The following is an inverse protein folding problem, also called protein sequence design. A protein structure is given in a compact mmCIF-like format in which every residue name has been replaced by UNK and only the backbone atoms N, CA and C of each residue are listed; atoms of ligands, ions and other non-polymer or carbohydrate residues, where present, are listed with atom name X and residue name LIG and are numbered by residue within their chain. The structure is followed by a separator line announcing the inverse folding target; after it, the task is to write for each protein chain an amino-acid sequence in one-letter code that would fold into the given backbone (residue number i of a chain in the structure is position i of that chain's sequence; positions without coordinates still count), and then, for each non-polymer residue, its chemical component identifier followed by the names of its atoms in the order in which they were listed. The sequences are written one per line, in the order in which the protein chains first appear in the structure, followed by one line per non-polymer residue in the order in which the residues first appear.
data_IF_444664627309
#
_entry.id   IF_444664627309
#
_cell.length_a   1.000
_cell.length_b   1.000
_cell.length_c   1.000
_cell.angle_alpha   90.00
_cell.angle_beta   90.00
_cell.angle_gamma   90.00
#
_symmetry.space_group_name_H-M   'P 1'
#
loop_
_entity.id
_entity.type
_entity.pdbx_description
1 polymer ?
#
# COMPACT_ATOMS: atom_id res chain seq x y z
N UNK A 1 21.74 -4.08 12.67
CA UNK A 1 21.84 -5.58 11.47
C UNK A 1 21.53 -6.59 11.94
N UNK A 2 20.42 -6.86 11.62
CA UNK A 2 19.60 -8.70 11.78
C UNK A 2 18.47 -8.50 11.96
N UNK A 3 17.90 -8.58 10.64
CA UNK A 3 16.32 -9.25 10.73
C UNK A 3 16.82 -9.67 9.49
N UNK A 4 16.46 -10.57 9.26
CA UNK A 4 16.20 -11.73 7.92
C UNK A 4 16.03 -11.23 6.60
N UNK A 5 17.63 -11.40 6.32
CA UNK A 5 18.35 -10.78 4.66
C UNK A 5 16.87 -11.00 3.28
N UNK A 6 16.25 -11.94 3.58
CA UNK A 6 15.12 -12.75 2.71
C UNK A 6 14.04 -11.21 2.47
N UNK A 7 13.61 -11.38 1.11
CA UNK A 7 12.60 -10.35 0.93
C UNK A 7 11.28 -11.36 1.13
N UNK A 8 10.61 -10.54 1.33
CA UNK A 8 8.81 -11.07 1.81
C UNK A 8 8.53 -11.32 0.33
N UNK A 9 8.73 -10.65 -0.42
CA UNK A 9 8.35 -10.32 -1.75
C UNK A 9 9.55 -10.34 -3.02
N UNK A 10 9.37 -11.38 -3.60
CA UNK A 10 10.44 -11.13 -4.72
C UNK A 10 9.73 -11.68 -6.18
N UNK A 11 9.23 -10.23 -6.93
CA UNK A 11 8.91 -11.02 -8.04
C UNK A 11 9.94 -10.60 -9.39
N UNK A 12 10.45 -11.47 -10.03
CA UNK A 12 11.00 -11.69 -10.99
C UNK A 12 11.01 -12.01 -12.34
N UNK A 13 11.14 -10.70 -13.50
CA UNK A 13 11.03 -11.02 -14.66
C UNK A 13 9.88 -10.95 -15.42
N UNK A 14 9.08 -10.22 -14.32
CA UNK A 14 7.64 -9.63 -14.56
C UNK A 14 6.99 -9.34 -15.84
N UNK A 15 6.43 -10.16 -16.51
CA UNK A 15 5.81 -9.60 -18.06
C UNK A 15 4.23 -9.18 -17.71
N UNK A 16 3.79 -8.61 -18.59
CA UNK A 16 2.43 -8.48 -18.52
C UNK A 16 1.71 -7.98 -20.14
N UNK A 17 0.92 -8.80 -20.72
CA UNK A 17 0.54 -8.41 -22.22
C UNK A 17 -0.99 -8.56 -21.89
N UNK A 18 -1.68 -7.38 -22.76
CA UNK A 18 -2.84 -7.18 -22.93
C UNK A 18 -3.10 -7.54 -24.45
N UNK A 19 -3.14 -8.62 -25.26
CA UNK A 19 -3.33 -8.54 -26.96
C UNK A 19 -1.68 -8.38 -26.99
N UNK A 20 -2.21 -7.20 -27.85
CA UNK A 20 -0.42 -6.78 -28.51
C UNK A 20 -0.02 -5.56 -27.72
N UNK A 21 -0.58 -5.27 -26.64
CA UNK A 21 -0.25 -4.19 -25.76
C UNK A 21 1.15 -4.82 -24.87
N UNK A 22 2.26 -4.25 -24.68
CA UNK A 22 3.31 -5.16 -23.61
C UNK A 22 3.11 -3.84 -22.63
N UNK A 23 2.36 -4.06 -21.23
CA UNK A 23 2.01 -3.31 -20.06
C UNK A 23 3.60 -3.66 -19.06
N UNK A 24 3.98 -4.55 -19.30
CA UNK A 24 5.23 -5.12 -18.42
C UNK A 24 6.04 -6.07 -19.24
N UNK A 25 7.74 -5.39 -19.20
CA UNK A 25 8.36 -6.24 -20.02
C UNK A 25 9.82 -6.45 -19.09
N UNK A 26 9.76 -7.41 -18.10
CA UNK A 26 10.76 -7.98 -17.36
C UNK A 26 10.90 -7.21 -16.24
N UNK A 27 10.26 -6.70 -15.62
CA UNK A 27 10.19 -5.82 -14.54
C UNK A 27 10.00 -6.90 -12.78
N UNK A 28 11.46 -6.36 -12.15
CA UNK A 28 11.86 -7.01 -11.09
C UNK A 28 11.95 -6.39 -9.78
N UNK A 29 11.65 -6.85 -8.62
CA UNK A 29 11.53 -6.04 -7.58
C UNK A 29 11.51 -7.63 -6.36
N UNK A 30 12.71 -6.83 -5.26
CA UNK A 30 12.48 -7.56 -4.21
C UNK A 30 12.20 -6.41 -2.99
N UNK A 31 11.30 -6.75 -1.84
CA UNK A 31 10.78 -6.01 -1.40
C UNK A 31 10.72 -6.79 0.43
N UNK A 32 11.82 -5.90 1.09
CA UNK A 32 12.20 -6.44 2.79
C UNK A 32 11.38 -5.68 3.69
N UNK A 33 11.07 -6.65 4.90
CA UNK A 33 10.07 -6.51 5.57
C UNK A 33 10.56 -4.95 6.42
N UNK A 34 9.44 -3.96 6.82
CA UNK A 34 10.27 -2.96 7.76
C UNK A 34 10.78 -1.92 6.39
N UNK A 35 11.24 -2.12 5.07
CA UNK A 35 11.75 -0.99 4.22
C UNK A 35 10.28 -0.19 3.37
N UNK A 36 10.22 0.19 2.95
CA UNK A 36 9.46 1.55 2.55
C UNK A 36 10.06 1.19 0.96
N UNK A 37 9.43 0.72 -0.21
CA UNK A 37 10.26 0.39 -1.46
C UNK A 37 9.30 1.55 -2.40
N UNK A 38 10.08 2.52 -3.01
CA UNK A 38 9.64 3.60 -4.03
C UNK A 38 9.19 2.88 -5.64
N UNK A 39 8.01 3.01 -5.68
CA UNK A 39 7.83 2.81 -7.32
C UNK A 39 7.63 3.97 -7.88
N UNK A 40 8.42 4.49 -8.74
CA UNK A 40 8.65 5.53 -9.50
C UNK A 40 8.42 5.44 -10.82
N UNK A 41 7.38 6.51 -11.52
CA UNK A 41 7.50 6.53 -13.01
C UNK A 41 6.27 7.51 -13.47
N UNK A 42 6.04 8.17 -14.67
CA UNK A 42 4.74 8.61 -15.04
C UNK A 42 3.81 7.97 -15.35
N UNK A 43 2.48 8.70 -15.74
CA UNK A 43 1.67 8.20 -16.60
C UNK A 43 1.81 7.58 -17.39
N UNK A 44 1.07 6.01 -17.39
CA UNK A 44 1.80 4.91 -18.58
C UNK A 44 2.65 4.29 -18.10
N UNK A 45 3.48 4.39 -17.22
CA UNK A 45 5.16 3.61 -16.97
C UNK A 45 4.54 2.50 -16.39
N UNK A 46 3.36 1.91 -16.27
CA UNK A 46 3.03 0.80 -15.90
C UNK A 46 2.96 0.37 -14.23
N UNK A 47 2.64 1.47 -13.93
CA UNK A 47 3.05 0.89 -12.02
C UNK A 47 2.10 0.43 -11.59
N UNK A 48 0.88 0.79 -12.26
CA UNK A 48 -0.70 -0.12 -11.88
C UNK A 48 -1.13 -1.47 -11.86
N UNK A 49 -0.37 -1.98 -13.35
CA UNK A 49 -0.26 -2.91 -13.79
C UNK A 49 0.82 -4.15 -13.31
N UNK A 50 2.03 -3.14 -12.61
CA UNK A 50 2.66 -3.91 -12.06
C UNK A 50 2.10 -4.37 -10.47
N UNK A 51 1.83 -3.49 -10.00
CA UNK A 51 0.23 -3.75 -8.47
C UNK A 51 -0.30 -4.61 -8.66
N UNK A 52 -0.94 -4.37 -9.54
CA UNK A 52 -2.25 -5.09 -9.78
C UNK A 52 -1.47 -6.71 -9.93
N UNK A 53 -0.75 -6.76 -10.47
CA UNK A 53 0.29 -8.10 -10.72
C UNK A 53 0.26 -8.87 -9.50
N UNK A 54 1.02 -7.74 -8.58
CA UNK A 54 1.59 -8.12 -6.98
C UNK A 54 0.27 -8.59 -6.13
N UNK A 55 -0.68 -7.48 -6.72
CA UNK A 55 -2.34 -7.70 -5.57
C UNK A 55 -2.97 -9.24 -6.13
N UNK A 56 -2.41 -9.85 -7.15
CA UNK A 56 -3.42 -10.89 -7.76
C UNK A 56 -4.23 -10.72 -8.41
N UNK A 57 -4.89 -9.30 -8.78
CA UNK A 57 -5.79 -8.77 -10.02
C UNK A 57 -5.66 -9.21 -11.28
N UNK A 58 -3.67 -9.48 -11.74
CA UNK A 58 -3.89 -9.47 -13.20
C UNK A 58 -2.72 -10.59 -12.86
N UNK A 59 -2.72 -12.02 -13.23
CA UNK A 59 -1.69 -13.24 -13.46
C UNK A 59 -0.62 -12.51 -14.52
N UNK A 60 1.11 -12.56 -13.88
CA UNK A 60 1.20 -12.24 -15.23
C UNK A 60 1.80 -13.16 -16.34
N UNK A 61 1.72 -12.59 -17.01
CA UNK A 61 1.85 -13.15 -18.65
C UNK A 61 3.55 -14.42 -18.36
N UNK A 62 4.77 -13.83 -18.17
CA UNK A 62 5.62 -14.37 -17.55
C UNK A 62 6.40 -13.79 -16.33
N UNK A 63 7.38 -14.31 -15.81
CA UNK A 63 7.71 -14.09 -14.73
C UNK A 63 7.26 -14.83 -13.53
N UNK A 64 7.75 -14.81 -12.08
CA UNK A 64 7.82 -15.78 -10.63
C UNK A 64 7.46 -14.74 -10.21
N UNK A 65 6.49 -14.93 -9.00
CA UNK A 65 6.40 -14.01 -7.67
C UNK A 65 6.55 -15.56 -6.88
N UNK A 66 7.56 -14.67 -5.87
CA UNK A 66 7.51 -15.63 -4.57
C UNK A 66 7.02 -15.09 -3.21
N UNK A 67 6.39 -15.46 -2.18
CA UNK A 67 6.03 -14.56 -1.10
C UNK A 67 7.01 -15.61 0.29
N UNK A 68 7.61 -14.59 1.20
CA UNK A 68 8.13 -15.61 2.12
C UNK A 68 9.15 -16.84 1.37
N UNK A 69 9.83 -16.47 0.71
CA UNK A 69 10.34 -17.39 -0.32
C UNK A 69 9.58 -18.72 -1.12
N UNK A 70 8.26 -18.91 -0.83
CA UNK A 70 7.39 -19.58 -1.34
C UNK A 70 6.79 -19.29 -3.14
N UNK A 71 6.50 -19.90 -3.88
CA UNK A 71 6.30 -19.31 -5.22
C UNK A 71 4.91 -19.36 -4.89
N UNK A 72 3.71 -18.14 -5.49
CA UNK A 72 2.87 -17.89 -5.08
C UNK A 72 1.74 -17.07 -6.56
N UNK A 73 0.59 -18.56 -6.77
CA UNK A 73 -0.08 -18.35 -7.86
C UNK A 73 -1.29 -17.35 -7.41
N UNK A 74 -1.23 -16.59 -7.65
CA UNK A 74 -2.37 -15.82 -7.09
C UNK A 74 -3.82 -15.56 -8.70
N UNK A 75 -4.61 -16.63 -8.26
CA UNK A 75 -5.60 -16.77 -9.07
C UNK A 75 -7.02 -15.56 -8.71
N UNK A 76 -6.84 -15.52 -7.42
CA UNK A 76 -7.74 -14.43 -7.32
C UNK A 76 -7.16 -13.41 -6.04
N UNK A 77 -7.43 -12.20 -6.33
CA UNK A 77 -7.08 -11.36 -5.33
C UNK A 77 -7.26 -11.44 -3.80
N UNK A 78 -7.91 -12.31 -3.23
CA UNK A 78 -8.29 -13.08 -1.95
C UNK A 78 -7.22 -13.32 -1.80
N UNK A 79 -6.33 -14.44 -2.68
CA UNK A 79 -5.17 -15.23 -2.03
C UNK A 79 -4.36 -14.20 -1.20
N UNK A 80 -3.60 -12.57 -2.46
CA UNK A 80 -2.96 -11.99 -1.67
C UNK A 80 -3.08 -11.61 -0.49
N UNK A 81 -4.55 -11.15 -0.44
CA UNK A 81 -4.96 -10.66 0.98
C UNK A 81 -5.23 -11.74 2.41
N UNK A 82 -4.76 -12.75 1.71
CA UNK A 82 -5.05 -13.77 3.03
C UNK A 82 -3.73 -14.20 3.32
N UNK A 83 -2.89 -13.67 2.08
CA UNK A 83 -1.01 -13.78 2.55
C UNK A 83 -0.86 -12.80 3.04
N UNK A 84 -1.30 -11.71 3.50
CA UNK A 84 -1.14 -10.50 3.93
C UNK A 84 -0.85 -9.51 3.50
N UNK A 85 -1.25 -9.55 2.06
CA UNK A 85 -0.84 -8.20 0.90
C UNK A 85 -1.90 -7.75 1.08
N UNK A 86 -1.86 -6.32 1.37
CA UNK A 86 -3.18 -5.28 1.29
C UNK A 86 -2.75 -3.96 0.34
N UNK A 87 -4.12 -3.78 -0.28
CA UNK A 87 -3.77 -1.97 -1.20
C UNK A 87 -4.58 -1.38 -0.71
N UNK A 88 -4.03 -0.05 -0.70
CA UNK A 88 -4.53 0.97 -0.24
C UNK A 88 -4.59 1.83 -2.00
N UNK A 89 -6.12 2.03 -2.43
CA UNK A 89 -5.89 2.84 -3.24
C UNK A 89 -6.21 4.35 -3.56
N UNK A 90 -5.87 5.15 -4.57
CA UNK A 90 -5.48 6.23 -4.94
C UNK A 90 -7.27 6.63 -4.75
N UNK A 91 -8.54 6.19 -5.11
CA UNK A 91 -9.50 6.41 -4.49
C UNK A 91 -10.12 5.36 -3.59
N UNK A 92 -9.97 5.97 -2.17
CA UNK A 92 -10.60 4.78 -0.86
C UNK A 92 -11.64 4.83 -1.09
N UNK A 93 -11.92 3.45 -1.33
CA UNK A 93 -13.63 2.98 -1.13
C UNK A 93 -13.94 2.69 0.49
N UNK A 94 -14.19 4.41 0.69
CA UNK A 94 -14.93 4.67 1.85
C UNK A 94 -16.41 5.37 1.79
N UNK A 95 -17.04 4.98 2.11
CA UNK A 95 -18.69 5.61 2.08
C UNK A 95 -18.96 6.75 2.65
N UNK A 96 -19.20 7.92 2.66
CA UNK A 96 -18.87 9.28 3.24
C UNK A 96 -19.81 9.48 4.59
N UNK A 97 -20.90 9.10 4.45
CA UNK A 97 -21.98 9.22 5.83
C UNK A 97 -21.63 8.21 6.04
N UNK A 98 -20.90 7.34 6.15
CA UNK A 98 -20.92 6.05 7.24
C UNK A 98 -19.82 6.14 8.16
N UNK A 99 -20.11 5.56 9.58
CA UNK A 99 -19.04 6.06 10.41
C UNK A 99 -17.79 5.71 10.02
N UNK A 100 -16.93 6.68 10.86
CA UNK A 100 -15.50 5.94 11.05
C UNK A 100 -15.08 4.24 11.09
N UNK A 101 -15.82 3.99 12.41
CA UNK A 101 -15.94 2.85 12.86
C UNK A 101 -16.40 1.60 12.30
N UNK A 102 -17.29 2.36 11.19
CA UNK A 102 -18.22 1.31 10.27
C UNK A 102 -17.52 0.99 8.98
N UNK A 103 -16.55 1.77 8.51
CA UNK A 103 -15.42 1.76 7.48
C UNK A 103 -14.39 1.09 7.82
N UNK A 104 -14.38 1.97 9.09
CA UNK A 104 -12.75 0.41 9.46
C UNK A 104 -13.13 -0.91 9.06
N UNK A 105 -14.39 -1.69 9.84
CA UNK A 105 -15.15 -2.87 9.77
C UNK A 105 -15.40 -3.16 8.51
N UNK A 106 -15.37 -2.37 7.78
CA UNK A 106 -16.24 -2.78 6.29
C UNK A 106 -16.11 -3.88 5.74
N UNK A 107 -16.55 -5.11 5.77
CA UNK A 107 -16.10 -6.23 5.08
C UNK A 107 -15.57 -7.64 5.90
N UNK A 108 -15.32 -7.09 7.27
CA UNK A 108 -14.69 -7.81 8.60
C UNK A 108 -15.42 -7.21 9.64
N UNK A 109 -16.60 -7.50 9.66
CA UNK A 109 -17.40 -6.70 11.03
C UNK A 109 -17.26 -7.61 11.85
N UNK A 110 -17.26 -7.36 13.43
CA UNK A 110 -17.42 -7.82 14.36
C UNK A 110 -18.68 -8.61 14.76
N UNK A 111 -19.18 -9.70 15.32
CA UNK A 111 -20.39 -10.12 15.28
C UNK A 111 -20.33 -10.78 16.90
N UNK A 112 -21.06 -10.02 17.83
CA UNK A 112 -21.70 -10.72 18.89
C UNK A 112 -23.18 -11.28 18.75
N UNK A 113 -23.10 -12.87 19.64
CA UNK A 113 -24.15 -13.44 19.54
C UNK A 113 -25.16 -12.82 20.91
N UNK A 114 -26.59 -12.56 20.03
CA UNK A 114 -27.57 -12.16 21.02
C UNK A 114 -28.61 -13.54 21.02
N UNK A 115 -28.42 -14.15 21.75
CA UNK A 115 -29.40 -15.76 21.94
C UNK A 115 -28.84 -16.19 20.15
N UNK A 116 -30.27 -16.35 19.57
CA UNK A 116 -29.86 -16.93 18.20
C UNK A 116 -29.26 -15.98 17.20
N UNK A 117 -29.34 -14.65 17.46
CA UNK A 117 -29.17 -13.81 16.50
C UNK A 117 -27.53 -12.91 16.52
N UNK A 118 -26.85 -12.79 15.64
CA UNK A 118 -25.73 -12.30 15.15
C UNK A 118 -25.67 -11.19 14.78
N UNK A 119 -24.85 -10.14 15.38
CA UNK A 119 -25.34 -8.34 15.51
C UNK A 119 -23.85 -7.94 15.40
N UNK A 120 -23.67 -6.89 14.42
CA UNK A 120 -22.97 -5.98 14.80
C UNK A 120 -22.22 -6.26 15.87
N UNK A 121 -21.05 -5.76 15.90
CA UNK A 121 -20.91 -5.39 17.85
C UNK A 121 -20.00 -4.11 17.43
N UNK A 122 -21.27 -3.33 17.45
CA UNK A 122 -20.63 -1.68 17.45
C UNK A 122 -19.90 -0.96 18.80
N UNK A 123 -20.18 -1.83 19.97
CA UNK A 123 -19.21 -1.00 21.05
C UNK A 123 -17.34 -1.88 20.92
N UNK A 124 -17.31 -3.11 20.61
CA UNK A 124 -16.22 -3.53 19.83
C UNK A 124 -15.12 -2.45 19.09
N UNK A 125 -16.14 -2.39 17.92
CA UNK A 125 -16.03 -1.94 16.64
C UNK A 125 -15.28 -0.11 16.42
N UNK A 126 -16.07 0.25 17.67
CA UNK A 126 -16.03 1.85 18.23
C UNK A 126 -14.66 1.73 18.94
N UNK A 127 -14.63 1.04 19.98
CA UNK A 127 -13.28 0.74 20.81
C UNK A 127 -11.87 0.91 20.02
N UNK A 128 -11.59 -0.50 19.21
CA UNK A 128 -10.84 -1.09 18.40
C UNK A 128 -10.44 0.26 17.81
N UNK A 129 -11.55 1.03 16.29
CA UNK A 129 -11.16 1.95 16.02
C UNK A 129 -10.41 3.33 16.54
N UNK A 130 -10.94 3.92 17.20
CA UNK A 130 -10.44 4.73 18.49
C UNK A 130 -9.04 4.58 18.75
N UNK A 131 -8.69 2.99 19.55
CA UNK A 131 -7.47 2.92 19.66
C UNK A 131 -6.27 2.93 18.72
N UNK A 132 -6.97 2.21 17.31
CA UNK A 132 -6.11 2.37 16.49
C UNK A 132 -5.63 3.35 15.60
N UNK A 133 -6.77 4.39 15.00
CA UNK A 133 -6.73 5.85 14.96
C UNK A 133 -5.83 6.51 16.22
N UNK A 134 -5.83 6.40 17.12
CA UNK A 134 -4.90 6.88 18.24
C UNK A 134 -3.54 6.12 18.13
N UNK A 135 -3.02 5.34 17.62
CA UNK A 135 -1.82 4.76 17.46
C UNK A 135 -1.26 5.33 16.23
N UNK A 136 -1.87 5.68 15.35
CA UNK A 136 -1.56 6.44 14.23
C UNK A 136 -1.26 7.77 13.96
N UNK A 137 -1.96 8.49 15.17
CA UNK A 137 -1.48 10.00 15.89
C UNK A 137 -2.78 10.61 15.31
N UNK A 138 -4.08 9.99 14.78
CA UNK A 138 -5.28 10.73 14.43
C UNK A 138 -5.78 10.57 15.92
N UNK A 139 -6.68 12.20 16.04
CA UNK A 139 -7.54 12.19 17.79
C UNK A 139 -9.28 12.32 16.41
N UNK A 140 -9.99 11.74 16.53
CA UNK A 140 -11.32 11.45 15.85
C UNK A 140 -12.10 12.29 17.21
N UNK A 141 -13.30 12.77 16.86
CA UNK A 141 -14.00 13.50 17.68
C UNK A 141 -14.81 12.32 18.69
N UNK A 142 -14.97 11.12 17.66
CA UNK A 142 -16.05 10.15 18.27
C UNK A 142 -15.97 8.93 16.87
N UNK A 143 -15.90 8.01 17.54
CA UNK A 143 -16.04 6.68 16.65
C UNK A 143 -17.35 6.54 15.40
N UNK A 144 -18.53 7.12 15.67
CA UNK A 144 -19.86 7.33 15.22
C UNK A 144 -19.30 8.75 14.33
N UNK A 145 -18.42 9.24 14.11
CA UNK A 145 -18.37 10.44 13.28
C UNK A 145 -18.39 10.28 11.63
N UNK A 146 -19.38 11.02 10.85
CA UNK A 146 -18.96 10.54 9.65
C UNK A 146 -17.32 10.78 9.05
N UNK A 147 -16.80 9.79 8.21
CA UNK A 147 -15.95 9.43 7.56
C UNK A 147 -15.89 10.70 6.10
N UNK A 148 -16.45 11.58 5.91
CA UNK A 148 -16.84 12.31 5.10
C UNK A 148 -16.28 13.59 5.72
N UNK A 149 -16.55 13.63 6.80
CA UNK A 149 -16.03 15.06 7.44
C UNK A 149 -14.51 15.34 7.99
N UNK A 150 -13.66 14.04 7.78
CA UNK A 150 -12.21 14.16 8.01
C UNK A 150 -11.43 14.47 6.47
N UNK A 151 -10.00 14.87 6.76
CA UNK A 151 -9.60 15.67 5.90
C UNK A 151 -8.66 14.30 4.95
N UNK A 152 -8.38 14.70 3.82
CA UNK A 152 -7.96 13.54 2.78
C UNK A 152 -6.96 12.38 3.63
N UNK A 153 -5.99 13.30 4.10
CA UNK A 153 -4.93 12.99 5.04
C UNK A 153 -5.08 11.70 6.36
N UNK A 154 -6.70 12.46 6.82
CA UNK A 154 -7.07 11.18 8.02
C UNK A 154 -7.60 10.44 7.00
N UNK A 155 -8.07 10.40 6.26
CA UNK A 155 -9.05 9.16 5.48
C UNK A 155 -8.38 8.35 5.26
N UNK A 156 -6.78 8.93 4.28
CA UNK A 156 -5.93 7.99 4.02
C UNK A 156 -5.19 6.89 5.14
N UNK A 157 -5.20 7.62 6.24
CA UNK A 157 -4.35 7.23 7.72
C UNK A 157 -5.57 6.16 8.12
N UNK A 158 -7.04 6.77 8.27
CA UNK A 158 -7.78 5.47 8.32
C UNK A 158 -7.39 4.13 7.35
N UNK A 159 -7.56 4.12 5.88
CA UNK A 159 -7.57 3.02 5.11
C UNK A 159 -5.75 2.37 5.38
N UNK A 160 -5.26 3.52 5.79
CA UNK A 160 -3.80 2.44 6.05
C UNK A 160 -4.13 1.95 7.87
N UNK A 161 -4.29 2.37 8.53
CA UNK A 161 -4.54 1.77 9.56
C UNK A 161 -5.25 0.22 9.66
N UNK A 162 -6.50 0.34 8.85
CA UNK A 162 -7.47 -0.92 8.89
C UNK A 162 -6.41 -2.00 7.91
N UNK A 163 -5.47 -1.40 6.98
CA UNK A 163 -4.62 -2.63 6.72
C UNK A 163 -4.07 -3.12 7.55
N UNK A 164 -3.61 -2.31 8.14
CA UNK A 164 -2.77 -3.02 9.17
C UNK A 164 -2.87 -3.79 10.38
N UNK A 165 -4.54 -3.21 10.93
CA UNK A 165 -4.79 -4.26 11.42
C UNK A 165 -5.51 -5.37 11.17
N UNK A 166 -5.97 -5.36 10.29
CA UNK A 166 -6.60 -7.15 9.29
C UNK A 166 -5.16 -7.98 9.42
N UNK A 167 -3.53 -7.14 9.57
CA UNK A 167 -2.79 -8.30 9.27
C UNK A 167 -1.75 -8.37 8.02
N UNK A 168 -1.92 -6.94 7.39
CA UNK A 168 -1.10 -6.50 6.38
C UNK A 168 0.44 -6.83 6.97
N UNK A 169 1.25 -7.69 5.98
CA UNK A 169 2.57 -7.87 6.29
C UNK A 169 3.10 -6.92 4.61
N UNK A 170 2.50 -6.50 3.73
CA UNK A 170 3.19 -5.72 3.23
C UNK A 170 2.14 -4.95 2.53
N UNK A 171 2.18 -3.40 2.52
CA UNK A 171 1.17 -2.61 2.33
C UNK A 171 1.61 -1.97 1.08
N UNK A 172 0.68 -1.51 -0.26
CA UNK A 172 1.14 -1.42 -1.16
C UNK A 172 -0.18 0.23 -1.37
N UNK A 173 0.61 1.34 -1.18
CA UNK A 173 -0.31 2.28 -1.48
C UNK A 173 0.15 3.34 -2.45
N UNK A 174 -1.06 3.46 -3.67
CA UNK A 174 -1.02 3.39 -4.68
C UNK A 174 -1.11 4.85 -4.79
N UNK A 175 -0.52 6.07 -5.15
CA UNK A 175 -0.48 7.30 -5.28
C UNK A 175 -1.08 7.87 -3.81
N UNK A 176 -0.72 7.62 -2.69
CA UNK A 176 -1.60 7.78 -1.25
C UNK A 176 -1.56 9.33 -0.51
N UNK A 177 -0.72 9.78 -1.40
CA UNK A 177 -0.37 11.46 -1.35
C UNK A 177 -0.52 12.69 -2.44
N UNK A 178 -1.45 11.91 -3.52
CA UNK A 178 -1.68 12.85 -4.50
C UNK A 178 -3.33 13.48 -3.81
N UNK A 179 -3.14 14.65 -4.40
CA UNK A 179 -4.18 15.58 -4.42
C UNK A 179 -4.64 16.30 -2.92
N UNK A 180 -3.40 15.98 -1.83
CA UNK A 180 -3.52 16.53 -0.51
C UNK A 180 -2.29 17.66 -0.23
N UNK A 181 -3.18 18.35 0.37
CA UNK A 181 -2.16 20.29 0.94
C UNK A 181 -0.89 19.26 1.57
N UNK A 182 0.04 20.42 1.94
CA UNK A 182 1.40 19.96 1.98
C UNK A 182 1.55 19.41 3.65
N UNK A 183 0.32 19.68 4.42
CA UNK A 183 0.25 19.66 6.48
C UNK A 183 -0.24 17.71 5.96
N UNK A 184 -1.15 17.99 5.02
CA UNK A 184 -2.09 16.67 5.10
C UNK A 184 -0.69 15.13 4.53
N UNK A 185 -0.46 15.49 3.38
CA UNK A 185 1.09 14.87 2.85
C UNK A 185 2.08 14.81 3.96
N UNK A 186 2.60 15.47 5.25
CA UNK A 186 3.58 14.98 6.05
C UNK A 186 2.41 14.08 6.97
N UNK A 187 1.68 14.35 7.75
CA UNK A 187 0.79 13.01 8.10
C UNK A 187 0.66 11.67 7.63
N UNK A 188 0.36 11.91 6.37
CA UNK A 188 0.48 10.19 5.45
C UNK A 188 1.70 9.81 5.37
N UNK A 189 3.10 10.55 5.48
CA UNK A 189 4.06 10.00 5.11
C UNK A 189 5.10 9.31 6.88
N UNK A 190 4.53 10.40 8.03
CA UNK A 190 5.13 9.70 9.18
C UNK A 190 4.06 8.75 9.56
N UNK A 191 2.84 8.38 8.72
CA UNK A 191 2.03 7.53 8.89
C UNK A 191 3.05 6.04 8.38
N UNK A 192 3.28 6.18 7.46
CA UNK A 192 4.13 5.17 6.37
C UNK A 192 5.02 5.02 7.05
N UNK A 193 5.91 5.93 7.63
CA UNK A 193 7.51 5.89 8.43
C UNK A 193 6.82 4.78 10.30
N UNK A 194 5.83 4.55 11.11
CA UNK A 194 5.00 4.26 11.99
C UNK A 194 4.85 2.59 11.39
N UNK A 195 4.36 3.20 10.33
CA UNK A 195 3.83 0.99 9.90
C UNK A 195 4.92 0.26 9.15
N UNK A 196 6.17 0.93 8.77
CA UNK A 196 7.54 0.11 8.66
C UNK A 196 8.12 -0.13 9.71
N UNK A 197 8.09 0.77 10.35
CA UNK A 197 8.87 0.40 12.07
C UNK A 197 8.22 -0.60 13.04
N UNK A 198 6.79 -0.89 12.25
CA UNK A 198 6.08 -2.40 13.01
C UNK A 198 6.73 -3.97 12.00
N UNK A 199 7.66 -3.74 10.97
CA UNK A 199 7.86 -4.49 10.22
C UNK A 199 7.28 -4.69 9.23
N UNK A 200 6.63 -3.79 8.97
CA UNK A 200 5.33 -4.31 7.32
C UNK A 200 6.74 -3.70 6.36
N UNK A 201 6.53 -4.03 5.01
CA UNK A 201 6.81 -4.18 3.98
C UNK A 201 6.09 -3.12 3.35
N UNK A 202 6.58 -1.46 2.98
CA UNK A 202 5.62 -0.79 2.42
C UNK A 202 6.20 -0.77 1.11
N UNK A 203 4.95 -0.82 -0.13
CA UNK A 203 5.55 -0.07 -1.83
C UNK A 203 4.56 1.31 -1.70
N UNK A 204 5.63 2.33 -1.54
CA UNK A 204 4.96 3.40 -2.01
C UNK A 204 5.12 4.04 -3.47
N UNK A 205 3.88 4.18 -4.44
CA UNK A 205 3.64 4.61 -5.61
C UNK A 205 3.12 5.76 -6.01
N UNK A 206 3.99 6.36 -6.55
CA UNK A 206 3.98 7.93 -6.57
C UNK A 206 4.90 8.19 -7.61
N UNK A 207 3.97 9.11 -8.97
CA UNK A 207 4.94 9.80 -9.47
C UNK A 207 5.84 10.97 -8.96
N UNK A 208 5.70 11.32 -7.82
CA UNK A 208 6.52 12.40 -6.88
C UNK A 208 7.64 12.24 -5.79
N UNK A 209 8.94 12.16 -6.73
CA UNK A 209 9.71 12.35 -5.77
C UNK A 209 10.06 13.13 -4.68
N UNK A 210 10.09 14.27 -4.53
CA UNK A 210 9.78 15.01 -3.10
C UNK A 210 9.34 14.34 -2.04
N UNK A 211 7.45 13.04 -2.46
CA UNK A 211 6.92 12.56 -1.38
C UNK A 211 7.74 11.21 -1.12
N UNK A 212 8.13 10.82 -2.16
CA UNK A 212 8.66 9.03 -1.87
C UNK A 212 10.14 9.29 -1.23
N UNK A 213 11.15 10.27 -1.66
CA UNK A 213 12.72 10.94 -1.17
C UNK A 213 12.76 10.60 0.31
N UNK A 214 12.04 11.17 0.88
CA UNK A 214 12.08 11.21 2.17
C UNK A 214 11.89 9.90 3.36
N UNK A 215 10.96 8.98 3.07
CA UNK A 215 10.47 7.73 3.62
C UNK A 215 11.25 6.81 2.50
N UNK A 216 11.36 6.63 1.68
CA UNK A 216 11.62 5.45 0.88
C UNK A 216 13.39 5.12 1.18
N UNK A 217 13.59 3.81 0.83
CA UNK A 217 14.61 2.85 1.40
C UNK A 217 14.88 2.15 0.20
N UNK A 218 14.28 2.10 -0.76
CA UNK A 218 14.58 1.54 -2.38
C UNK A 218 13.85 2.01 -3.25
N UNK A 219 14.22 2.30 -4.20
CA UNK A 219 14.10 3.20 -5.66
C UNK A 219 13.54 2.73 -6.83
N UNK A 220 12.67 2.31 -6.96
CA UNK A 220 12.27 1.45 -8.77
C UNK A 220 11.61 2.57 -9.90
N UNK A 221 12.58 3.04 -10.62
CA UNK A 221 12.21 4.05 -11.59
C UNK A 221 11.16 3.08 -12.83
N UNK A 222 10.32 3.27 -13.41
CA UNK A 222 9.38 2.59 -14.02
C UNK A 222 9.35 3.34 -15.53
N UNK A 223 9.65 3.32 -16.46
CA UNK A 223 9.03 3.98 -17.89
C UNK A 223 8.45 2.92 -19.09
N UNK A 224 7.61 2.98 -19.31
CA UNK A 224 6.92 2.47 -20.20
C UNK A 224 6.71 0.73 -20.54
N UNK A 225 6.53 0.28 -19.05
CA UNK A 225 6.61 -1.07 -18.85
C UNK A 225 7.99 -2.03 -18.41
N UNK A 226 9.19 -0.90 -18.49
CA UNK A 226 10.82 -1.57 -18.35
C UNK A 226 10.86 -0.64 -17.45
N UNK A 227 11.37 -1.79 -16.19
CA UNK A 227 12.74 -0.71 -15.48
C UNK A 227 13.66 0.10 -15.76
N UNK A 228 13.75 0.74 -15.41
CA UNK A 228 15.30 1.73 -15.81
C UNK A 228 16.28 1.57 -14.54
N UNK A 229 15.85 0.75 -13.27
CA UNK A 229 17.17 0.50 -12.25
C UNK A 229 16.06 0.74 -10.87
N UNK A 230 16.55 -0.24 -10.12
CA UNK A 230 16.48 0.01 -8.57
C UNK A 230 17.75 0.98 -8.14
N UNK A 231 17.60 1.60 -7.26
CA UNK A 231 18.84 2.27 -6.33
C UNK A 231 18.44 2.42 -4.87
N UNK A 232 19.45 1.82 -4.11
CA UNK A 232 18.52 2.17 -2.32
C UNK A 232 19.19 3.83 -2.46
N UNK A 233 18.42 4.47 -1.05
CA UNK A 233 18.99 5.72 -0.61
C UNK A 233 20.11 6.50 -0.79
N UNK A 234 21.18 5.02 -0.28
CA UNK A 234 22.59 5.36 0.22
C UNK A 234 23.09 5.41 -1.49
N UNK A 235 22.60 5.02 -2.25
CA UNK A 235 23.27 5.40 -3.80
C UNK A 235 22.67 6.34 -5.09
N UNK A 236 21.70 7.02 -4.23
CA UNK A 236 21.44 7.83 -5.35
C UNK A 236 20.52 9.21 -4.24
N UNK A 237 20.29 10.52 -5.17
CA UNK A 237 20.07 11.67 -4.48
C UNK A 237 18.90 11.64 -5.22
N UNK A 238 18.13 12.37 -4.37
CA UNK A 238 16.52 12.83 -4.69
C UNK A 238 16.91 13.72 -6.39
N UNK A 239 17.56 14.90 -7.13
CA UNK A 239 17.51 15.65 -8.08
C UNK A 239 17.98 14.42 -8.90
N UNK A 240 18.69 13.48 -8.59
CA UNK A 240 19.03 12.04 -9.67
C UNK A 240 17.53 11.51 -9.95
N UNK A 241 16.95 11.43 -8.89
CA UNK A 241 15.79 10.34 -9.13
C UNK A 241 14.80 11.41 -10.07
N UNK A 242 14.95 12.64 -9.84
CA UNK A 242 13.86 13.78 -10.93
C UNK A 242 14.55 13.66 -12.55
N UNK A 243 15.93 13.67 -12.65
CA UNK A 243 16.45 13.82 -14.11
C UNK A 243 15.90 12.52 -14.63
N UNK A 244 16.40 11.42 -13.98
CA UNK A 244 15.90 10.23 -14.52
C UNK A 244 14.40 10.02 -15.03
N UNK A 245 13.25 10.78 -13.92
CA UNK A 245 11.48 10.53 -14.00
C UNK A 245 11.53 11.40 -15.93
N UNK A 246 11.95 12.54 -15.70
CA UNK A 246 12.30 13.29 -16.64
C UNK A 246 12.83 13.32 -17.98
N UNK A 247 13.21 12.03 -18.09
CA UNK A 247 14.62 11.95 -19.41
C UNK A 247 13.49 10.37 -19.78
N UNK A 248 13.00 10.30 -19.25
CA UNK A 248 12.05 8.86 -19.47
C UNK A 248 10.94 9.21 -20.62
#
# INVERSE_FOLDING_TARGET
MSQDERPIIQMHNIEKHFGTVIALSGVSIDLFSGECHCLLGDNGAGKSTFIKTMSGVYKPTNGDILFEGKPMHFDDPRNAIKAGIATVHQHLAMIPLMSVSRNFFMGNEPIKKVGPLKLFDLDYANRVTMEEMHKMGINLRGPDQAVGTLSGGERQTVAIARAVYFGAKVLILDEPTSSLGVRQTANVLMTIEKVRKQGIAVVFITHNVRHAFPVGDQFTILNRGHSMGTYRKSEIDQNSLMTMMAGS
#
